data_IF_049045792841
#
_entry.id   IF_049045792841
#
_cell.length_a   1.000
_cell.length_b   1.000
_cell.length_c   1.000
_cell.angle_alpha   90.00
_cell.angle_beta   90.00
_cell.angle_gamma   90.00
#
_symmetry.space_group_name_H-M   'P 1'
#
loop_
_entity.id
_entity.type
_entity.pdbx_description
1 polymer ?
#
# COMPACT_ATOMS: atom_id res chain seq x y z
N UNK A 1 -12.88 -19.47 -3.93
CA UNK A 1 -11.65 -19.20 -4.12
C UNK A 1 -10.24 -20.40 -3.40
N UNK A 2 -9.42 -20.53 -4.38
CA UNK A 2 -8.49 -21.44 -3.74
C UNK A 2 -7.76 -20.35 -3.06
N UNK A 3 -7.55 -20.64 -1.74
CA UNK A 3 -6.72 -19.63 -1.20
C UNK A 3 -5.08 -20.36 -1.17
N UNK A 4 -3.94 -19.70 -1.45
CA UNK A 4 -2.78 -20.10 -0.67
C UNK A 4 -2.55 -19.51 0.35
N UNK A 5 -1.54 -20.31 1.14
CA UNK A 5 -0.90 -19.84 2.39
C UNK A 5 -0.17 -18.83 1.97
N UNK A 6 0.27 -17.74 3.27
CA UNK A 6 1.31 -17.10 3.27
C UNK A 6 2.37 -17.50 3.73
N UNK A 7 3.59 -17.18 3.53
CA UNK A 7 4.56 -17.02 4.00
C UNK A 7 4.85 -17.11 5.67
N UNK A 8 5.82 -17.94 6.44
CA UNK A 8 5.92 -17.25 7.45
C UNK A 8 6.14 -15.55 7.72
N UNK A 9 5.53 -15.17 8.99
CA UNK A 9 5.14 -13.81 8.86
C UNK A 9 5.90 -13.90 10.30
N UNK A 10 7.56 -12.90 10.60
CA UNK A 10 7.79 -12.69 11.32
C UNK A 10 7.20 -11.27 11.76
N UNK A 11 6.74 -11.10 13.16
CA UNK A 11 6.28 -9.69 13.50
C UNK A 11 7.22 -9.39 15.26
N UNK A 12 7.16 -8.13 14.81
CA UNK A 12 7.73 -7.73 16.47
C UNK A 12 7.01 -7.85 17.36
N UNK A 13 6.93 -8.34 18.71
CA UNK A 13 5.90 -8.67 19.39
C UNK A 13 4.82 -7.64 20.24
N UNK A 14 5.88 -6.31 20.00
CA UNK A 14 4.94 -4.90 20.15
C UNK A 14 4.02 -4.52 19.10
N UNK A 15 4.52 -4.61 17.85
CA UNK A 15 3.37 -4.78 16.69
C UNK A 15 2.23 -5.42 16.57
N UNK A 16 2.86 -6.84 16.94
CA UNK A 16 1.37 -7.80 17.38
C UNK A 16 0.13 -7.38 18.57
N UNK A 17 0.87 -7.29 19.71
CA UNK A 17 0.18 -6.25 21.12
C UNK A 17 -0.85 -5.07 20.31
N UNK A 18 0.04 -4.61 19.52
CA UNK A 18 -0.98 -3.63 18.91
C UNK A 18 -1.63 -3.55 17.89
N UNK A 19 -1.62 -4.74 16.86
CA UNK A 19 -2.73 -4.87 16.30
C UNK A 19 -3.36 -5.90 17.11
N UNK A 20 -3.68 -6.38 18.17
CA UNK A 20 -4.74 -7.08 18.72
C UNK A 20 -5.42 -6.08 19.96
N UNK A 21 -4.93 -4.85 19.91
CA UNK A 21 -5.60 -3.77 20.55
C UNK A 21 -6.50 -2.81 19.33
N UNK A 22 -6.39 -3.30 18.12
CA UNK A 22 -6.72 -2.71 16.99
C UNK A 22 -7.84 -3.36 16.76
N UNK A 23 -7.99 -4.71 16.72
CA UNK A 23 -9.14 -5.23 16.39
C UNK A 23 -10.56 -5.38 16.86
N UNK A 24 -11.55 -5.39 15.89
CA UNK A 24 -12.88 -5.37 16.14
C UNK A 24 -12.99 -6.49 16.66
N UNK A 25 -14.73 -6.74 17.34
CA UNK A 25 -15.75 -7.83 18.06
C UNK A 25 -15.73 -8.97 16.87
N UNK A 26 -14.66 -10.06 17.44
CA UNK A 26 -14.75 -11.21 16.08
C UNK A 26 -13.78 -11.38 15.20
N UNK A 27 -13.01 -10.27 15.32
CA UNK A 27 -11.80 -9.91 13.96
C UNK A 27 -10.76 -11.11 14.33
N UNK A 28 -10.47 -11.58 13.60
CA UNK A 28 -8.72 -12.35 14.06
C UNK A 28 -7.80 -11.87 13.23
N UNK A 29 -6.36 -12.03 13.63
CA UNK A 29 -5.29 -11.18 13.41
C UNK A 29 -5.23 -11.66 11.79
N UNK A 30 -5.08 -12.68 11.32
CA UNK A 30 -4.65 -13.58 10.06
C UNK A 30 -6.09 -12.67 9.17
N UNK A 31 -6.79 -12.35 9.43
CA UNK A 31 -8.13 -11.76 8.95
C UNK A 31 -7.62 -10.06 8.60
N UNK A 32 -7.36 -9.39 9.67
CA UNK A 32 -6.77 -8.31 10.14
C UNK A 32 -5.56 -7.52 9.10
N UNK A 33 -4.96 -8.40 8.97
CA UNK A 33 -3.33 -8.68 8.24
C UNK A 33 -3.74 -9.20 6.75
N UNK A 34 -4.61 -10.30 6.73
CA UNK A 34 -4.90 -10.05 5.41
C UNK A 34 -5.95 -8.79 4.43
N UNK A 35 -6.53 -8.20 5.35
CA UNK A 35 -7.18 -6.90 5.06
C UNK A 35 -6.14 -5.74 4.45
N UNK A 36 -5.07 -5.45 5.34
CA UNK A 36 -4.13 -4.33 5.77
C UNK A 36 -3.33 -4.95 4.23
N UNK A 37 -2.73 -6.22 3.65
CA UNK A 37 -2.32 -6.17 2.96
C UNK A 37 -3.09 -5.97 1.69
N UNK A 38 -4.39 -6.68 0.93
CA UNK A 38 -4.87 -5.99 0.06
C UNK A 38 -4.86 -4.66 -0.10
N UNK A 39 -5.06 -4.27 1.20
CA UNK A 39 -5.46 -2.47 0.82
C UNK A 39 -3.82 -1.54 0.47
N UNK A 40 -2.94 -2.22 1.14
CA UNK A 40 -1.55 -1.82 0.36
C UNK A 40 -1.10 -2.52 -0.58
N UNK A 41 -1.53 -3.21 -1.00
CA UNK A 41 -1.09 -4.05 -2.89
C UNK A 41 -1.78 -2.83 -3.95
N UNK A 42 -3.45 -2.51 -3.20
CA UNK A 42 -4.07 -1.49 -4.18
C UNK A 42 -3.49 -0.12 -3.86
N UNK A 43 -2.83 0.16 -3.07
CA UNK A 43 -2.59 1.57 -2.61
C UNK A 43 -1.13 1.29 -3.74
N UNK A 44 -0.53 0.66 -3.64
CA UNK A 44 0.80 0.46 -4.80
C UNK A 44 0.56 0.31 -5.86
N UNK A 45 -0.59 -0.36 -6.38
CA UNK A 45 -0.99 -0.31 -7.65
C UNK A 45 -1.53 1.01 -8.07
N UNK A 46 -2.21 1.99 -7.44
CA UNK A 46 -2.58 3.37 -7.77
C UNK A 46 -1.57 4.53 -7.58
N UNK A 47 -0.20 4.29 -6.79
CA UNK A 47 0.51 4.43 -6.73
C UNK A 47 1.84 4.34 -7.83
N UNK A 48 1.77 3.36 -8.18
CA UNK A 48 2.30 3.30 -9.48
C UNK A 48 1.71 2.99 -10.89
N UNK A 49 0.76 3.30 -10.52
CA UNK A 49 -0.09 4.46 -12.18
C UNK A 49 1.52 5.12 -12.76
N UNK A 50 2.39 4.79 -13.55
CA UNK A 50 3.64 5.22 -13.65
C UNK A 50 3.24 6.60 -14.47
N UNK A 51 4.02 7.80 -14.24
CA UNK A 51 3.78 8.45 -14.75
C UNK A 51 4.43 8.17 -16.35
N UNK A 52 5.10 7.10 -16.74
CA UNK A 52 5.35 6.57 -17.72
C UNK A 52 4.30 6.25 -18.79
N UNK A 53 3.06 5.88 -17.85
CA UNK A 53 1.89 5.65 -18.68
C UNK A 53 1.36 6.78 -18.88
N UNK A 54 1.42 8.13 -18.37
CA UNK A 54 0.59 8.86 -19.39
C UNK A 54 1.45 9.32 -20.51
N UNK A 55 -0.16 10.13 -21.38
CA UNK A 55 0.49 10.24 -22.66
C UNK A 55 1.19 11.25 -22.96
N UNK A 56 2.61 11.69 -23.39
CA UNK A 56 3.95 12.23 -23.49
C UNK A 56 3.29 13.52 -23.24
N UNK A 57 1.87 14.04 -23.65
CA UNK A 57 1.60 15.72 -23.55
C UNK A 57 1.46 15.64 -22.20
N UNK A 58 1.06 14.77 -21.56
CA UNK A 58 0.53 15.58 -19.80
C UNK A 58 2.27 14.87 -18.93
N UNK A 59 2.65 14.58 -19.16
CA UNK A 59 4.50 13.98 -18.43
C UNK A 59 5.33 15.90 -18.93
N UNK A 60 5.28 15.95 -20.28
CA UNK A 60 5.41 17.67 -20.07
C UNK A 60 4.91 18.97 -19.29
N UNK A 61 3.65 19.03 -19.02
CA UNK A 61 2.78 19.55 -18.16
C UNK A 61 3.52 19.41 -16.29
N UNK A 62 3.34 17.95 -16.34
CA UNK A 62 4.12 17.84 -14.55
C UNK A 62 5.51 18.28 -14.13
N UNK A 63 6.19 17.91 -15.56
CA UNK A 63 7.92 18.85 -15.66
C UNK A 63 7.76 19.90 -15.53
N UNK A 64 7.17 21.00 -16.70
CA UNK A 64 7.39 22.32 -16.73
C UNK A 64 6.43 23.07 -14.98
N UNK A 65 5.42 22.33 -14.29
CA UNK A 65 4.99 22.98 -13.32
C UNK A 65 5.67 22.54 -11.95
N UNK A 66 7.03 21.57 -12.02
CA UNK A 66 7.78 21.43 -10.96
C UNK A 66 9.43 22.52 -10.97
N UNK A 67 9.41 23.09 -12.16
CA UNK A 67 10.59 24.51 -12.50
C UNK A 67 9.75 25.60 -12.61
N UNK A 68 9.82 26.69 -11.36
CA UNK A 68 10.73 27.15 -11.35
C UNK A 68 11.04 28.14 -9.73
N UNK A 69 12.27 27.39 -9.09
CA UNK A 69 12.52 28.38 -8.54
C UNK A 69 13.67 27.90 -7.91
N UNK A 70 14.82 27.99 -8.97
CA UNK A 70 16.44 28.23 -8.41
C UNK A 70 17.12 29.23 -9.00
N UNK A 71 16.80 30.36 -8.79
CA UNK A 71 17.99 31.37 -8.82
C UNK A 71 18.85 31.66 -7.59
#
# INVERSE_FOLDING_TARGET
>A
MKSTTFPPLHVEPSLRSAMEGVLEEGESLSNFAGKALRAQVELRRRLAFPVSAMPAAERDAVVALREPAQS
#
